data_IF_561250690376
#
_entry.id   IF_561250690376
#
_cell.length_a   1.000
_cell.length_b   1.000
_cell.length_c   1.000
_cell.angle_alpha   90.00
_cell.angle_beta   90.00
_cell.angle_gamma   90.00
#
_symmetry.space_group_name_H-M   'P 1'
#
loop_
_entity.id
_entity.type
_entity.pdbx_description
1 polymer ?
#
# COMPACT_ATOMS: atom_id res chain seq x y z
N UNK A 1 30.56 0.17 -0.41
CA UNK A 1 29.30 -0.39 0.03
C UNK A 1 27.90 -0.08 -0.47
N UNK A 2 26.82 -0.88 -0.63
CA UNK A 2 25.62 -0.65 -0.83
C UNK A 2 24.67 -0.02 -0.37
N UNK A 3 24.22 1.29 -1.08
CA UNK A 3 23.73 2.12 -0.48
C UNK A 3 22.33 1.83 -0.13
N UNK A 4 21.93 0.50 -0.30
CA UNK A 4 20.58 -0.21 0.09
C UNK A 4 20.44 -1.00 0.98
N UNK A 5 19.91 -1.58 1.43
CA UNK A 5 18.97 -2.78 2.08
C UNK A 5 18.27 -3.69 1.18
N UNK A 6 18.58 -4.90 0.98
CA UNK A 6 17.44 -5.69 0.19
C UNK A 6 16.81 -6.50 1.44
N UNK A 7 15.51 -6.52 0.97
CA UNK A 7 14.24 -7.81 1.92
C UNK A 7 13.77 -8.65 0.33
N UNK A 8 14.02 -9.50 0.80
CA UNK A 8 13.51 -10.93 -0.29
C UNK A 8 11.68 -10.71 0.44
N UNK A 9 10.96 -10.59 -0.56
CA UNK A 9 9.53 -10.77 -0.94
C UNK A 9 8.78 -11.80 -1.30
N UNK A 10 8.06 -12.78 -1.02
CA UNK A 10 7.37 -14.03 -1.24
C UNK A 10 6.48 -13.57 -2.63
N UNK A 11 6.22 -12.31 -3.23
CA UNK A 11 4.92 -12.15 -4.33
C UNK A 11 5.95 -11.23 -5.08
N UNK A 12 6.73 -10.20 -5.24
CA UNK A 12 7.57 -9.36 -5.68
C UNK A 12 9.12 -9.96 -5.76
N UNK A 13 9.85 -10.75 -5.38
CA UNK A 13 11.34 -11.02 -5.45
C UNK A 13 11.84 -10.18 -4.12
N UNK A 14 12.71 -9.25 -4.88
CA UNK A 14 14.04 -8.65 -4.36
C UNK A 14 13.54 -6.87 -4.12
N UNK A 15 12.99 -6.47 -3.41
CA UNK A 15 12.32 -5.26 -2.62
C UNK A 15 13.96 -4.45 -1.94
N UNK A 16 14.31 -3.60 -2.89
CA UNK A 16 15.46 -2.62 -2.56
C UNK A 16 15.26 -1.18 -1.73
N UNK A 17 15.29 -1.04 -0.38
CA UNK A 17 14.94 0.03 0.15
C UNK A 17 16.18 0.87 -0.02
N UNK A 18 16.40 2.11 -0.24
CA UNK A 18 17.64 3.00 -0.78
C UNK A 18 17.88 3.28 1.35
N UNK A 19 19.35 3.45 1.41
CA UNK A 19 19.26 4.17 2.54
C UNK A 19 19.24 5.75 3.05
N UNK A 20 18.77 6.54 3.68
CA UNK A 20 18.69 7.66 3.99
C UNK A 20 16.92 7.33 5.08
N UNK A 21 16.17 8.32 4.02
CA UNK A 21 14.55 8.64 4.80
C UNK A 21 13.59 7.30 4.71
N UNK A 22 13.73 6.62 3.73
CA UNK A 22 12.99 5.59 3.72
C UNK A 22 13.29 4.11 4.42
N UNK A 23 14.71 3.82 4.66
CA UNK A 23 15.46 2.96 6.13
C UNK A 23 15.55 3.29 7.09
N UNK A 24 15.23 4.67 7.99
CA UNK A 24 14.99 5.21 8.54
C UNK A 24 13.26 4.93 9.38
N UNK A 25 12.14 5.34 8.16
CA UNK A 25 11.00 5.04 8.45
C UNK A 25 10.75 3.17 8.37
N UNK A 26 11.80 2.17 7.59
CA UNK A 26 11.04 0.94 7.77
C UNK A 26 11.75 0.48 8.94
N UNK A 27 12.96 1.26 9.66
CA UNK A 27 13.46 0.54 11.16
C UNK A 27 12.81 1.35 11.95
N UNK A 28 11.92 2.12 11.73
CA UNK A 28 11.02 2.82 12.84
C UNK A 28 10.46 1.86 13.70
N UNK A 29 10.07 1.98 15.07
CA UNK A 29 9.48 1.00 15.72
C UNK A 29 7.95 1.35 15.22
N UNK A 30 7.38 2.17 15.20
CA UNK A 30 5.88 2.29 15.01
C UNK A 30 5.74 1.78 13.71
N UNK A 31 6.51 1.49 12.57
CA UNK A 31 5.90 1.05 11.49
C UNK A 31 6.73 -0.46 11.67
N UNK A 32 7.44 -0.73 12.62
CA UNK A 32 8.03 -2.37 12.54
C UNK A 32 7.19 -2.90 14.02
N UNK A 33 5.63 -2.24 14.26
CA UNK A 33 4.68 -3.16 14.90
C UNK A 33 3.88 -3.84 14.36
N UNK A 34 3.80 -3.45 13.18
CA UNK A 34 3.17 -3.87 11.69
C UNK A 34 3.75 -5.34 11.75
N UNK A 35 4.81 -5.47 11.51
CA UNK A 35 5.62 -7.34 11.23
C UNK A 35 4.80 -8.07 12.21
N UNK A 36 3.80 -7.69 13.39
CA UNK A 36 2.95 -8.58 14.44
C UNK A 36 1.60 -8.18 14.41
N UNK A 37 1.31 -7.41 12.53
CA UNK A 37 -0.25 -7.68 12.70
C UNK A 37 -0.68 -8.61 11.90
N UNK A 38 -1.37 -8.96 11.27
CA UNK A 38 -1.93 -9.86 10.00
C UNK A 38 -2.34 -8.56 9.47
N UNK A 39 -2.71 -9.22 8.29
CA UNK A 39 -2.77 -8.20 7.08
C UNK A 39 -4.71 -8.76 7.04
N UNK A 40 -4.87 -9.82 6.83
CA UNK A 40 -6.52 -10.34 6.96
C UNK A 40 -7.19 -10.97 8.25
N UNK A 41 -6.42 -10.60 9.39
CA UNK A 41 -7.23 -10.64 10.23
C UNK A 41 -7.18 -12.02 10.83
N UNK A 42 -7.99 -12.55 11.20
CA UNK A 42 -9.00 -13.46 11.63
C UNK A 42 -9.15 -14.90 10.34
N UNK A 43 -9.27 -14.48 9.02
CA UNK A 43 -9.39 -14.82 7.88
C UNK A 43 -8.12 -16.23 7.69
N UNK A 44 -7.29 -16.16 8.14
CA UNK A 44 -6.17 -17.54 8.82
C UNK A 44 -6.99 -18.79 9.36
N UNK A 45 -8.36 -18.40 9.76
CA UNK A 45 -9.21 -19.86 10.29
C UNK A 45 -10.27 -20.75 9.25
N UNK A 46 -10.08 -19.57 8.20
CA UNK A 46 -10.66 -20.03 6.54
C UNK A 46 -9.28 -20.51 5.63
N UNK A 47 -8.63 -19.61 5.92
CA UNK A 47 -6.97 -19.25 5.07
C UNK A 47 -5.88 -19.70 6.02
N UNK A 48 -5.23 -21.12 6.06
CA UNK A 48 -4.33 -21.13 6.91
C UNK A 48 -2.66 -20.93 6.64
N UNK A 49 -3.10 -20.75 4.96
CA UNK A 49 -1.50 -19.61 4.51
C UNK A 49 -1.80 -18.17 4.64
N UNK A 50 -2.66 -17.72 5.24
CA UNK A 50 -3.03 -16.29 4.76
C UNK A 50 -2.58 -15.57 6.40
N UNK A 51 -1.08 -15.80 6.48
CA UNK A 51 -0.33 -15.00 7.86
C UNK A 51 0.33 -14.02 7.55
N UNK A 52 0.50 -13.95 6.42
CA UNK A 52 1.74 -12.34 5.97
C UNK A 52 0.76 -11.24 6.33
N UNK A 53 1.97 -10.43 6.70
CA UNK A 53 1.53 -9.16 7.97
C UNK A 53 0.99 -8.20 6.88
N UNK A 54 0.88 -6.91 7.84
CA UNK A 54 0.17 -4.94 7.41
C UNK A 54 2.17 -4.49 6.75
N UNK A 55 2.98 -5.46 7.18
CA UNK A 55 4.03 -4.68 6.96
C UNK A 55 4.49 -5.48 6.21
N UNK A 56 4.15 -6.53 5.46
CA UNK A 56 5.20 -7.44 4.19
C UNK A 56 4.05 -6.54 3.42
N UNK A 57 2.83 -6.20 3.46
CA UNK A 57 2.03 -5.63 2.47
C UNK A 57 2.24 -4.01 2.50
N UNK A 58 2.94 -3.15 3.10
CA UNK A 58 3.61 -1.82 3.30
C UNK A 58 4.91 -1.77 2.46
N UNK A 59 5.95 -3.06 3.04
CA UNK A 59 6.90 -3.11 1.40
C UNK A 59 5.98 -3.20 0.30
N UNK A 60 5.56 -4.05 -0.29
CA UNK A 60 4.88 -4.81 -1.27
C UNK A 60 3.89 -3.28 -2.31
N UNK A 61 3.65 -2.74 -1.17
CA UNK A 61 3.24 -1.34 -1.62
C UNK A 61 3.92 -0.44 -2.45
N UNK A 62 4.91 -0.41 -1.57
CA UNK A 62 6.58 0.24 -1.58
C UNK A 62 7.07 -0.15 -2.62
N UNK A 63 7.11 -1.08 -3.00
CA UNK A 63 7.88 -2.00 -4.34
C UNK A 63 6.67 -0.95 -5.46
N UNK A 64 5.38 -1.19 -5.70
CA UNK A 64 5.27 -0.72 -6.84
C UNK A 64 4.93 0.60 -7.11
N UNK A 65 4.96 1.22 -5.62
CA UNK A 65 5.12 2.75 -5.88
C UNK A 65 6.36 3.54 -6.65
N UNK A 66 7.50 2.60 -6.26
CA UNK A 66 8.60 2.79 -6.89
C UNK A 66 8.97 2.38 -8.34
N UNK A 67 8.31 1.13 -8.74
CA UNK A 67 7.75 1.18 -10.00
C UNK A 67 7.08 1.97 -10.68
N UNK A 68 6.06 2.59 -10.35
CA UNK A 68 4.81 3.27 -10.94
C UNK A 68 6.04 4.53 -10.97
N UNK A 69 6.28 5.00 -10.47
CA UNK A 69 7.66 6.60 -10.39
C UNK A 69 8.39 6.16 -11.38
N UNK A 70 9.00 4.79 -11.34
CA UNK A 70 10.37 4.58 -12.62
C UNK A 70 9.27 5.06 -14.00
N UNK A 71 8.34 4.36 -13.78
CA UNK A 71 7.49 4.51 -15.46
C UNK A 71 6.97 5.08 -15.61
N UNK A 72 6.89 6.68 -15.12
CA UNK A 72 6.04 7.77 -15.19
C UNK A 72 7.10 8.48 -15.77
N UNK A 73 8.02 8.54 -14.73
CA UNK A 73 9.23 9.24 -15.01
C UNK A 73 9.89 8.93 -16.30
N UNK A 74 9.82 8.19 -16.96
CA UNK A 74 10.56 7.23 -17.96
C UNK A 74 9.42 7.44 -19.44
N UNK A 75 8.07 8.25 -19.31
CA UNK A 75 6.98 8.40 -19.84
C UNK A 75 7.59 10.28 -20.06
N UNK A 76 7.92 11.00 -19.52
CA UNK A 76 8.30 11.84 -19.72
C UNK A 76 7.32 13.28 -18.51
N UNK A 77 6.59 12.52 -17.75
CA UNK A 77 5.65 13.13 -16.75
C UNK A 77 7.61 13.46 -15.28
N UNK A 78 7.11 14.92 -15.11
CA UNK A 78 8.26 15.64 -14.22
C UNK A 78 7.92 14.81 -12.90
N UNK A 79 9.03 14.50 -12.17
CA UNK A 79 8.68 13.94 -10.68
C UNK A 79 9.99 14.50 -10.06
N UNK A 80 10.21 15.45 -9.12
CA UNK A 80 11.29 15.57 -8.33
C UNK A 80 11.72 14.33 -7.56
N UNK A 81 13.15 14.24 -7.21
CA UNK A 81 13.51 13.44 -6.33
C UNK A 81 13.01 13.52 -5.36
N UNK A 82 12.89 14.83 -4.48
CA UNK A 82 11.83 15.04 -2.96
C UNK A 82 10.39 14.35 -3.14
N UNK A 83 9.89 14.34 -4.20
CA UNK A 83 8.22 13.83 -4.62
C UNK A 83 8.14 12.51 -4.26
N UNK A 84 9.20 11.92 -5.58
CA UNK A 84 9.47 10.39 -5.52
C UNK A 84 9.55 9.73 -3.97
N UNK A 85 11.01 10.33 -3.17
CA UNK A 85 10.71 10.25 -1.65
C UNK A 85 9.77 10.15 -1.13
N UNK A 86 9.00 11.35 -1.11
CA UNK A 86 8.07 11.69 -0.24
C UNK A 86 6.57 10.69 -0.72
N UNK A 87 6.66 10.91 -2.10
CA UNK A 87 5.54 9.21 -2.44
C UNK A 87 6.31 8.12 -2.02
N UNK A 88 6.85 7.75 -1.83
CA UNK A 88 6.98 6.47 -1.16
C UNK A 88 6.92 6.19 0.13
N UNK A 89 7.20 7.27 1.36
CA UNK A 89 6.78 7.53 2.42
C UNK A 89 6.05 7.50 2.67
N UNK A 90 5.16 8.23 2.29
CA UNK A 90 3.18 7.95 2.44
C UNK A 90 3.12 6.35 1.82
N UNK A 91 3.37 6.33 0.83
CA UNK A 91 2.64 4.48 0.86
C UNK A 91 3.39 3.64 1.88
N UNK A 92 4.73 3.37 2.19
CA UNK A 92 5.29 2.99 3.45
C UNK A 92 4.54 3.50 4.83
N UNK A 93 3.89 4.34 4.90
CA UNK A 93 3.16 4.70 6.10
C UNK A 93 1.49 4.79 5.67
N UNK A 94 1.14 4.16 5.33
CA UNK A 94 -0.70 4.16 4.70
C UNK A 94 -1.54 3.75 6.02
N UNK A 95 -1.13 2.43 6.04
CA UNK A 95 -1.51 1.66 6.68
C UNK A 95 -1.35 1.63 8.53
N UNK A 96 -0.07 2.33 8.29
CA UNK A 96 0.41 2.04 9.65
C UNK A 96 -0.68 2.76 11.05
N UNK A 97 -1.89 2.93 10.81
CA UNK A 97 -3.23 3.17 11.89
C UNK A 97 -3.57 2.09 12.42
N UNK A 98 -3.50 0.94 11.43
CA UNK A 98 -4.11 -0.26 12.04
C UNK A 98 -3.85 -0.92 13.14
N UNK A 99 -4.66 -1.00 13.38
CA UNK A 99 -4.49 -2.20 15.03
C UNK A 99 -4.57 -3.54 14.89
N UNK A 100 -4.31 -4.45 15.75
CA UNK A 100 -4.85 -6.05 15.54
C UNK A 100 -6.25 -6.09 15.30
N UNK A 101 -6.71 -6.99 14.52
CA UNK A 101 -8.12 -6.98 13.91
C UNK A 101 -9.00 -5.32 13.57
N UNK A 102 -8.21 -4.79 12.73
CA UNK A 102 -8.76 -3.31 13.09
C UNK A 102 -9.94 -3.40 12.46
N UNK A 103 -10.75 -3.88 11.57
CA UNK A 103 -12.19 -3.68 10.78
C UNK A 103 -12.93 -4.20 11.88
N UNK A 104 -12.57 -5.00 12.83
CA UNK A 104 -13.71 -5.20 14.45
C UNK A 104 -13.44 -4.25 15.32
N UNK A 105 -12.04 -3.80 15.89
CA UNK A 105 -12.09 -3.17 16.54
C UNK A 105 -12.17 -1.56 16.43
N UNK A 106 -12.24 -1.00 15.43
CA UNK A 106 -12.62 0.60 14.73
C UNK A 106 -14.03 0.76 15.24
N UNK A 107 -14.60 -0.34 15.70
CA UNK A 107 -16.44 0.13 15.88
C UNK A 107 -16.50 -0.29 17.59
N UNK A 108 -15.59 -0.69 18.14
CA UNK A 108 -15.81 -1.21 19.38
C UNK A 108 -14.71 -0.48 20.44
N UNK A 109 -13.62 -0.35 19.94
CA UNK A 109 -12.60 0.35 21.15
C UNK A 109 -12.28 1.64 21.12
N UNK A 110 -12.39 2.02 19.77
CA UNK A 110 -12.19 3.90 19.25
C UNK A 110 -13.16 4.17 18.23
N UNK A 111 -14.33 4.73 19.10
CA UNK A 111 -15.25 4.98 18.56
C UNK A 111 -15.33 6.76 17.50
N UNK A 112 -15.38 6.53 16.60
CA UNK A 112 -15.18 7.95 15.96
C UNK A 112 -14.02 8.71 15.88
N UNK A 113 -12.93 7.73 15.49
CA UNK A 113 -11.79 7.85 14.71
C UNK A 113 -11.34 6.68 13.56
N UNK A 114 -10.82 7.41 12.81
CA UNK A 114 -11.04 6.18 11.87
C UNK A 114 -8.97 5.97 11.55
N UNK A 115 -8.49 4.85 11.03
CA UNK A 115 -7.52 4.34 11.17
C UNK A 115 -6.73 5.15 10.14
N UNK A 116 -7.29 5.83 9.11
CA UNK A 116 -6.78 6.91 8.30
C UNK A 116 -6.02 7.78 9.68
N UNK A 117 -7.21 8.65 9.90
CA UNK A 117 -6.94 9.65 11.24
C UNK A 117 -5.59 8.95 12.64
N UNK A 118 -5.66 7.83 12.88
CA UNK A 118 -4.38 7.58 13.38
C UNK A 118 -3.41 7.16 12.94
N UNK A 119 -3.29 6.40 11.36
CA UNK A 119 -2.27 6.97 10.29
C UNK A 119 -1.53 8.62 10.10
N UNK A 120 -2.57 9.29 10.19
CA UNK A 120 -1.74 10.50 10.74
C UNK A 120 -1.17 11.13 11.44
N UNK A 121 -1.84 10.68 12.29
CA UNK A 121 -1.45 10.82 13.86
C UNK A 121 0.25 10.45 13.89
N UNK A 122 0.23 8.95 13.43
CA UNK A 122 1.42 8.48 13.72
C UNK A 122 2.50 8.99 12.86
N UNK A 123 1.86 9.26 11.85
CA UNK A 123 2.99 10.28 10.37
C UNK A 123 3.53 11.25 10.98
N UNK A 124 2.63 12.17 12.03
CA UNK A 124 3.33 13.16 12.79
C UNK A 124 4.51 13.07 13.64
N UNK A 125 3.74 11.97 14.22
CA UNK A 125 4.66 11.43 15.33
C UNK A 125 5.83 11.16 14.75
N UNK A 126 6.70 10.14 13.78
CA UNK A 126 7.51 10.03 13.10
C UNK A 126 8.26 10.87 12.49
N UNK A 127 7.33 12.33 11.45
CA UNK A 127 7.91 13.25 11.26
C UNK A 127 8.58 13.96 12.29
N UNK A 128 8.22 13.86 13.94
CA UNK A 128 9.05 14.76 14.60
C UNK A 128 10.16 14.03 14.95
N UNK A 129 9.94 12.72 15.22
CA UNK A 129 11.51 11.85 15.40
C UNK A 129 12.43 12.01 14.39
N UNK A 130 12.00 12.00 13.07
CA UNK A 130 13.11 12.40 11.72
C UNK A 130 12.96 13.87 11.53
N UNK A 131 12.49 15.01 12.43
CA UNK A 131 12.96 16.06 12.31
C UNK A 131 12.71 17.03 10.76
N UNK A 132 11.29 16.23 11.10
CA UNK A 132 10.90 17.15 9.85
C UNK A 132 10.51 16.71 8.72
N UNK A 133 11.30 15.64 8.23
CA UNK A 133 11.47 14.81 6.90
C UNK A 133 10.37 14.78 5.92
N UNK A 134 9.10 14.17 6.77
CA UNK A 134 7.97 13.34 6.14
C UNK A 134 6.78 15.07 6.17
N UNK A 135 7.41 15.88 5.92
CA UNK A 135 6.41 17.07 5.98
C UNK A 135 5.58 16.54 4.51
N UNK A 136 5.95 16.63 3.23
CA UNK A 136 5.91 16.59 2.02
C UNK A 136 5.04 15.36 1.99
N UNK A 137 5.55 14.38 2.13
CA UNK A 137 4.53 13.12 2.19
C UNK A 137 3.34 13.24 3.47
N UNK A 138 3.48 14.04 4.51
CA UNK A 138 1.94 14.38 5.09
C UNK A 138 1.16 14.86 3.95
N UNK A 139 1.65 16.03 3.24
CA UNK A 139 0.94 16.69 2.36
C UNK A 139 0.27 15.94 1.09
N UNK A 140 0.86 14.75 0.53
CA UNK A 140 0.88 14.01 -0.35
C UNK A 140 -0.48 13.50 -0.09
N UNK A 141 -0.04 12.65 1.03
CA UNK A 141 -1.31 11.50 1.83
C UNK A 141 -2.73 12.51 2.22
N UNK A 142 -2.58 13.36 2.96
CA UNK A 142 -3.64 14.42 2.98
C UNK A 142 -4.63 15.22 2.13
N UNK A 143 -3.88 14.72 0.51
CA UNK A 143 -4.15 15.35 -0.50
C UNK A 143 -4.28 16.90 -0.76
N UNK A 144 -3.46 17.51 0.14
CA UNK A 144 -3.01 18.69 0.54
C UNK A 144 -1.86 19.31 -1.15
N UNK A 145 -1.16 18.65 -1.36
CA UNK A 145 -0.35 18.61 -2.73
C UNK A 145 -1.05 18.94 -4.11
N UNK A 146 0.01 19.75 -4.62
CA UNK A 146 -0.84 20.41 -6.29
C UNK A 146 -1.47 19.54 -7.06
N UNK A 147 -0.03 18.23 -7.18
CA UNK A 147 -0.05 17.15 -7.94
C UNK A 147 -0.77 15.71 -7.22
N UNK A 148 -2.07 16.60 -7.86
CA UNK A 148 -2.79 15.36 -7.56
C UNK A 148 -2.93 13.58 -7.73
N UNK A 149 -1.84 13.45 -8.75
CA UNK A 149 -1.07 12.02 -9.13
C UNK A 149 -0.63 11.08 -8.01
N UNK A 150 -0.27 12.45 -7.22
CA UNK A 150 0.76 11.71 -6.42
C UNK A 150 0.11 11.07 -5.24
N UNK A 151 -0.85 11.89 -4.66
CA UNK A 151 -1.93 11.52 -4.19
C UNK A 151 -3.17 9.97 -4.47
N UNK A 152 -3.16 10.18 -5.60
CA UNK A 152 -4.08 8.81 -6.39
C UNK A 152 -2.96 7.93 -6.42
N UNK A 153 -1.80 7.58 -6.75
CA UNK A 153 -1.08 6.61 -6.53
C UNK A 153 -1.00 5.83 -4.87
N UNK A 154 -1.05 7.14 -3.86
CA UNK A 154 -1.64 6.27 -2.26
C UNK A 154 -2.85 5.81 -2.26
N UNK A 155 -3.57 6.69 -2.82
CA UNK A 155 -4.94 6.32 -2.33
C UNK A 155 -6.12 6.84 -3.50
N UNK A 156 -6.40 6.22 -4.34
CA UNK A 156 -7.51 6.21 -5.38
C UNK A 156 -8.17 5.25 -6.16
N UNK A 157 -8.32 4.68 -6.87
CA UNK A 157 -9.44 4.01 -7.44
C UNK A 157 -8.38 2.73 -8.04
N UNK A 158 -7.33 3.43 -8.61
CA UNK A 158 -6.12 2.17 -8.97
C UNK A 158 -4.82 2.63 -8.52
N UNK A 159 -4.71 2.20 -7.52
CA UNK A 159 -3.44 2.89 -6.38
C UNK A 159 -2.49 1.46 -5.90
N UNK A 160 -1.31 1.91 -5.60
CA UNK A 160 -0.81 1.15 -5.44
C UNK A 160 -1.26 0.25 -3.72
N UNK A 161 -1.61 0.61 -3.23
CA UNK A 161 -2.05 -0.53 -1.86
C UNK A 161 -2.90 -1.26 -2.57
N UNK A 162 -4.12 -0.86 -3.63
CA UNK A 162 -4.76 -2.03 -4.21
C UNK A 162 -4.24 -3.13 -5.10
N UNK A 163 -3.04 -2.40 -5.59
CA UNK A 163 -2.11 -3.69 -6.83
C UNK A 163 -1.69 -4.36 -5.79
N UNK A 164 -1.47 -4.24 -4.65
CA UNK A 164 -0.36 -4.77 -3.10
C UNK A 164 -0.92 -5.86 -2.90
N UNK A 165 -2.26 -5.60 -2.61
CA UNK A 165 -2.97 -6.16 -1.29
C UNK A 165 -3.79 -7.16 -2.06
N UNK A 166 -4.52 -7.42 -3.01
CA UNK A 166 -5.02 -8.22 -4.17
C UNK A 166 -4.35 -9.08 -4.39
N UNK A 167 -3.07 -9.17 -5.32
CA UNK A 167 -2.63 -9.90 -5.64
C UNK A 167 -1.47 -10.91 -4.17
N UNK A 168 -1.26 -9.64 -3.23
CA UNK A 168 -0.52 -10.38 -2.14
C UNK A 168 -1.55 -11.65 -1.44
N UNK A 169 -2.87 -11.11 -1.22
CA UNK A 169 -3.63 -11.43 -0.87
C UNK A 169 -4.48 -12.92 -1.34
N UNK A 170 -4.15 -12.88 -2.63
CA UNK A 170 -4.31 -13.72 -3.48
C UNK A 170 -3.12 -15.15 -3.61
N UNK A 171 -2.29 -14.36 -3.27
CA UNK A 171 -1.10 -15.59 -2.88
C UNK A 171 -1.00 -16.22 -1.66
N UNK A 172 -0.97 -15.99 -0.94
CA UNK A 172 -1.26 -16.41 0.60
C UNK A 172 -2.61 -16.92 1.13
N UNK A 173 -3.88 -16.44 0.44
CA UNK A 173 -5.22 -17.24 0.45
C UNK A 173 -5.00 -18.19 -0.38
N UNK A 174 -4.57 -18.87 -1.60
CA UNK A 174 -4.63 -19.51 -2.54
C UNK A 174 -5.60 -19.41 -3.31
N UNK A 175 -6.41 -18.18 -3.13
CA UNK A 175 -7.06 -18.01 -4.44
C UNK A 175 -6.69 -16.99 -4.81
N UNK A 176 -6.68 -17.94 -6.50
CA UNK A 176 -5.97 -17.53 -7.87
C UNK A 176 -6.83 -16.45 -8.60
N UNK A 177 -8.07 -16.14 -8.35
CA UNK A 177 -8.62 -15.16 -8.69
C UNK A 177 -8.52 -13.56 -8.60
N UNK A 178 -7.58 -13.68 -7.16
CA UNK A 178 -6.97 -12.31 -7.15
C UNK A 178 -5.77 -11.74 -7.65
N UNK A 179 -5.02 -12.83 -8.72
CA UNK A 179 -4.11 -12.76 -9.60
C UNK A 179 -4.45 -11.89 -10.66
N UNK A 180 -3.62 -10.48 -10.43
CA UNK A 180 -4.05 -9.54 -11.12
C UNK A 180 -2.53 -9.27 -11.65
N UNK A 181 -2.32 -8.58 -12.86
CA UNK A 181 -1.28 -8.61 -13.53
C UNK A 181 -0.75 -7.00 -13.46
N UNK A 182 -0.32 -7.06 -11.79
CA UNK A 182 0.19 -5.71 -11.86
C UNK A 182 1.03 -4.59 -12.55
N UNK A 183 2.18 -5.48 -12.99
CA UNK A 183 3.20 -4.89 -13.70
C UNK A 183 2.54 -4.69 -15.09
N UNK A 184 1.74 -5.34 -15.65
CA UNK A 184 1.28 -4.63 -16.63
C UNK A 184 0.24 -3.34 -16.35
N UNK A 185 -0.41 -3.38 -15.56
CA UNK A 185 -1.33 -2.41 -15.44
C UNK A 185 -0.29 -1.15 -15.08
N UNK A 186 0.40 -0.86 -14.02
CA UNK A 186 1.91 0.39 -14.02
C UNK A 186 2.26 0.75 -15.45
N UNK A 187 2.49 -0.46 -16.26
CA UNK A 187 3.20 0.25 -17.35
C UNK A 187 2.23 0.76 -18.48
N UNK A 188 0.66 0.64 -17.99
CA UNK A 188 -0.59 1.53 -19.31
C UNK A 188 -0.97 3.31 -18.33
N UNK A 189 -0.38 3.23 -16.82
CA UNK A 189 -0.18 4.33 -15.95
C UNK A 189 0.14 5.72 -17.00
N UNK A 190 -0.84 6.45 -16.82
CA UNK A 190 0.37 8.34 -17.00
C UNK A 190 -0.46 8.86 -16.40
N UNK A 191 -0.10 10.43 -16.55
CA UNK A 191 -0.41 11.17 -16.05
C UNK A 191 -1.27 12.59 -17.51
N UNK A 192 -2.35 12.98 -16.42
CA UNK A 192 -2.60 14.23 -17.85
C UNK A 192 -3.37 15.44 -16.56
N UNK A 193 -3.13 16.35 -16.78
CA UNK A 193 -3.46 17.11 -15.75
C UNK A 193 -3.71 17.54 -15.06
N UNK A 194 -2.56 17.02 -14.25
CA UNK A 194 -2.41 16.39 -13.12
C UNK A 194 -3.20 15.42 -11.77
N UNK A 195 -3.99 14.79 -12.74
CA UNK A 195 -4.62 13.22 -12.33
C UNK A 195 -3.80 12.08 -13.28
N UNK A 196 -3.68 11.00 -12.50
CA UNK A 196 -3.70 9.68 -12.70
C UNK A 196 -4.34 9.09 -13.60
N UNK A 197 -4.10 8.81 -14.80
CA UNK A 197 -4.91 8.11 -16.11
C UNK A 197 -4.33 6.66 -16.29
N UNK A 198 -5.28 6.20 -16.98
CA UNK A 198 -4.82 4.72 -17.85
C UNK A 198 -4.83 4.62 -19.71
N UNK A 199 -3.83 4.66 -20.22
CA UNK A 199 -4.33 4.84 -21.70
C UNK A 199 -5.57 3.98 -22.16
N UNK A 200 -5.86 3.91 -22.85
CA UNK A 200 -7.28 2.93 -23.90
C UNK A 200 -6.88 1.46 -23.85
N UNK A 201 -5.08 1.45 -24.27
CA UNK A 201 -5.04 -0.03 -24.60
C UNK A 201 -4.58 -1.20 -23.37
N UNK A 202 -4.93 -0.37 -22.16
CA UNK A 202 -5.03 -0.64 -20.58
C UNK A 202 -6.31 -1.66 -20.31
N UNK A 203 -7.29 -0.81 -20.72
CA UNK A 203 -8.73 -1.37 -20.49
C UNK A 203 -9.13 -2.70 -20.37
N UNK A 204 -8.65 -3.61 -21.12
CA UNK A 204 -8.68 -5.00 -20.68
C UNK A 204 -7.95 -5.38 -19.19
N UNK A 205 -6.87 -5.22 -18.74
CA UNK A 205 -6.18 -5.06 -17.53
C UNK A 205 -6.48 -4.72 -16.29
N UNK A 206 -7.78 -3.05 -16.43
CA UNK A 206 -8.60 -2.54 -15.40
C UNK A 206 -9.93 -3.49 -15.42
N UNK A 207 -10.11 -3.84 -16.42
CA UNK A 207 -11.33 -5.37 -16.86
C UNK A 207 -11.34 -5.78 -15.47
N UNK A 208 -10.04 -6.49 -15.63
CA UNK A 208 -9.71 -8.34 -14.70
C UNK A 208 -8.85 -7.50 -13.38
N UNK A 209 -8.96 -6.31 -13.32
CA UNK A 209 -8.78 -5.93 -11.71
C UNK A 209 -9.66 -5.61 -10.97
N UNK A 210 -10.87 -5.33 -11.91
CA UNK A 210 -11.85 -5.08 -11.59
C UNK A 210 -12.80 -6.16 -10.57
N UNK A 211 -12.95 -7.37 -11.64
CA UNK A 211 -12.93 -8.56 -11.41
C UNK A 211 -12.49 -9.06 -10.39
N UNK A 212 -11.52 -9.13 -10.43
CA UNK A 212 -10.28 -9.67 -9.48
C UNK A 212 -10.95 -9.24 -7.92
N UNK A 213 -10.88 -7.53 -8.50
CA UNK A 213 -11.05 -7.25 -6.68
C UNK A 213 -12.68 -7.63 -5.98
N UNK A 214 -13.87 -7.80 -7.42
CA UNK A 214 -14.84 -8.29 -7.06
C UNK A 214 -14.93 -9.56 -6.47
N UNK A 215 -14.10 -10.62 -6.90
CA UNK A 215 -14.21 -12.02 -6.58
C UNK A 215 -13.33 -12.12 -5.23
N UNK A 216 -12.14 -11.44 -4.78
CA UNK A 216 -11.59 -11.34 -4.03
C UNK A 216 -12.34 -10.69 -2.28
N UNK A 217 -13.31 -10.06 -2.92
CA UNK A 217 -14.26 -9.68 -1.96
C UNK A 217 -15.39 -10.87 -1.59
N UNK A 218 -16.06 -11.50 -2.26
CA UNK A 218 -16.87 -12.52 -2.52
C UNK A 218 -16.38 -13.91 -1.82
N UNK A 219 -14.79 -14.28 -1.93
CA UNK A 219 -14.42 -15.36 -1.39
C UNK A 219 -13.37 -15.27 -0.31
N UNK A 220 -12.55 -14.03 -0.14
CA UNK A 220 -11.67 -13.62 0.71
C UNK A 220 -12.27 -12.92 1.96
N UNK A 221 -12.80 -11.65 1.40
CA UNK A 221 -13.01 -10.25 2.65
C UNK A 221 -14.71 -10.35 3.35
N UNK A 222 -15.54 -11.01 2.03
CA UNK A 222 -16.88 -11.45 3.09
C UNK A 222 -17.35 -12.42 3.39
N UNK A 223 -15.82 -13.54 3.57
CA UNK A 223 -16.42 -14.82 3.73
C UNK A 223 -16.69 -15.32 4.94
N UNK A 224 -18.08 -16.18 4.91
CA UNK A 224 -18.83 -15.92 6.43
C UNK A 224 -18.72 -16.37 7.50
N UNK A 225 -17.73 -17.06 7.28
CA UNK A 225 -16.73 -17.60 8.34
C UNK A 225 -15.72 -16.41 9.14
N UNK A 226 -15.12 -15.82 7.81
CA UNK A 226 -14.05 -14.85 8.61
C UNK A 226 -14.91 -13.79 9.13
N UNK A 227 -15.81 -12.95 8.66
CA UNK A 227 -16.90 -12.62 9.43
C UNK A 227 -17.59 -12.36 10.68
N UNK A 228 -18.02 -13.91 10.93
CA UNK A 228 -18.74 -14.52 11.84
C UNK A 228 -17.51 -14.86 12.71
N UNK A 229 -16.02 -14.61 12.88
CA UNK A 229 -15.19 -14.79 13.76
C UNK A 229 -14.34 -13.36 14.13
N UNK A 230 -15.09 -12.27 13.55
CA UNK A 230 -14.67 -11.06 13.79
C UNK A 230 -15.79 -10.56 14.80
N UNK A 231 -17.03 -11.02 14.46
CA UNK A 231 -18.13 -11.00 15.79
C UNK A 231 -18.19 -11.32 17.11
#
# INVERSE_FOLDING_TARGET
>A
MSERKIINDPVFGFINIPKGLLYNIVCHPLLQRLTRIKQLGLSSAVYPGAQHTRFQHSLGAFYLMSEAISHLTTKGNFIFDSEAEAVQAAILLHDIGHGPFSHVLENTLVTGVSHEEISLMLMERINKDLKGQLNLAIQIFKDEYPKKFLHQLVSGQLDMDRLDYLRRDSFYTGVTEGNIGSARIIKMLDVKDDHLVVESKGIYSIENFLTSRRLMYWQVYLHKTSVRSEE
#
